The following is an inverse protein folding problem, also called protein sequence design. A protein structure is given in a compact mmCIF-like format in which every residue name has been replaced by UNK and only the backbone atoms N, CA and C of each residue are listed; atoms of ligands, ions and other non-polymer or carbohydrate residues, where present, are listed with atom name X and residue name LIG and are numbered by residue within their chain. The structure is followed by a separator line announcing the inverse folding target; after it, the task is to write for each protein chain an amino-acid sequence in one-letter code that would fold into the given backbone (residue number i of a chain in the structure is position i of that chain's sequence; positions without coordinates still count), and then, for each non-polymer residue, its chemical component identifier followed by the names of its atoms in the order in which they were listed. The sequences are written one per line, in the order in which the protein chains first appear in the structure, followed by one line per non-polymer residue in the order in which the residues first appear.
data_IF_927594610722
#
_entry.id   IF_927594610722
#
_cell.length_a   1.000
_cell.length_b   1.000
_cell.length_c   1.000
_cell.angle_alpha   90.00
_cell.angle_beta   90.00
_cell.angle_gamma   90.00
#
_symmetry.space_group_name_H-M   'P 1'
#
loop_
_entity.id
_entity.type
_entity.pdbx_description
1 polymer ?
#
# COMPACT_ATOMS: atom_id res chain seq x y z
N UNK A 1 -41.52 9.47 -20.47
CA UNK A 1 -40.61 8.69 -21.26
C UNK A 1 -39.79 9.91 -22.05
N UNK A 2 -38.16 9.57 -21.80
CA UNK A 2 -37.97 9.59 -22.80
C UNK A 2 -36.80 8.28 -23.11
N UNK A 3 -36.68 7.60 -24.55
CA UNK A 3 -36.20 6.20 -24.51
C UNK A 3 -34.79 6.42 -24.41
N UNK A 4 -34.29 4.99 -24.17
CA UNK A 4 -32.97 4.05 -23.75
C UNK A 4 -32.77 3.69 -25.11
N UNK A 5 -31.51 3.55 -24.92
CA UNK A 5 -30.74 2.64 -26.19
C UNK A 5 -29.23 2.25 -25.68
N UNK A 6 -29.14 1.39 -25.73
CA UNK A 6 -27.73 1.06 -25.36
C UNK A 6 -26.86 1.20 -25.90
N UNK A 7 -25.12 0.92 -25.68
CA UNK A 7 -24.43 0.35 -26.84
C UNK A 7 -23.55 -0.14 -26.06
N UNK A 8 -23.23 -1.33 -26.71
CA UNK A 8 -22.60 -2.58 -26.99
C UNK A 8 -21.23 -2.76 -26.29
N UNK A 9 -20.78 -3.72 -25.87
CA UNK A 9 -19.01 -4.06 -25.61
C UNK A 9 -18.81 -4.61 -26.88
N UNK A 10 -17.46 -4.39 -27.46
CA UNK A 10 -16.54 -5.17 -28.34
C UNK A 10 -15.29 -5.26 -27.93
N UNK A 11 -15.36 -6.37 -27.75
CA UNK A 11 -13.99 -6.76 -27.93
C UNK A 11 -12.83 -7.26 -28.99
N UNK A 12 -12.41 -6.62 -29.85
CA UNK A 12 -11.49 -7.08 -30.76
C UNK A 12 -10.17 -7.35 -31.03
N UNK A 13 -9.81 -8.42 -31.21
CA UNK A 13 -8.68 -9.01 -31.37
C UNK A 13 -7.41 -8.97 -33.14
N UNK A 14 -6.42 -8.59 -32.92
CA UNK A 14 -5.77 -9.51 -33.93
C UNK A 14 -5.78 -8.49 -34.99
N UNK A 15 -4.11 -7.70 -35.69
CA UNK A 15 -3.30 -8.90 -36.39
C UNK A 15 -2.21 -7.82 -36.68
N UNK A 16 -0.87 -8.27 -36.54
CA UNK A 16 -0.12 -9.33 -37.41
C UNK A 16 0.14 -8.71 -38.37
N UNK A 17 1.60 -8.34 -38.76
CA UNK A 17 1.96 -7.65 -40.09
C UNK A 17 3.53 -8.40 -40.04
N UNK A 18 3.34 -8.99 -40.72
CA UNK A 18 4.80 -9.62 -41.19
C UNK A 18 5.60 -8.27 -42.04
N UNK A 19 7.29 -8.01 -41.78
CA UNK A 19 7.99 -8.08 -43.10
C UNK A 19 9.46 -9.03 -43.17
N UNK A 20 9.45 -9.66 -44.40
CA UNK A 20 10.77 -10.32 -44.86
C UNK A 20 11.88 -9.42 -44.86
N UNK A 21 12.84 -10.61 -45.24
CA UNK A 21 14.25 -9.80 -45.67
C UNK A 21 15.57 -9.53 -44.63
N UNK A 22 16.62 -9.39 -44.47
CA UNK A 22 17.53 -10.34 -45.77
C UNK A 22 18.52 -11.20 -45.09
N UNK A 23 19.29 -12.58 -45.34
CA UNK A 23 20.57 -12.90 -45.29
C UNK A 23 21.27 -12.49 -45.97
N UNK A 24 22.46 -12.13 -44.90
CA UNK A 24 24.03 -12.11 -45.60
C UNK A 24 25.15 -13.10 -44.99
N UNK A 25 25.85 -14.08 -45.10
CA UNK A 25 26.59 -14.40 -44.47
C UNK A 25 27.97 -14.20 -44.70
N UNK A 26 28.98 -13.80 -43.39
CA UNK A 26 30.07 -13.38 -43.38
C UNK A 26 30.56 -14.22 -42.09
N UNK A 27 31.35 -15.35 -42.38
CA UNK A 27 32.37 -16.14 -41.30
C UNK A 27 33.53 -14.86 -41.03
N UNK A 28 33.66 -14.55 -39.48
CA UNK A 28 35.30 -14.43 -38.96
C UNK A 28 35.04 -15.45 -37.74
N UNK A 29 36.56 -16.27 -37.41
CA UNK A 29 36.32 -17.09 -36.67
C UNK A 29 37.15 -16.36 -35.40
N UNK A 30 36.65 -17.06 -34.16
CA UNK A 30 36.77 -16.33 -33.13
C UNK A 30 38.24 -16.58 -32.61
N UNK A 31 38.92 -16.01 -32.93
CA UNK A 31 40.62 -16.02 -31.60
C UNK A 31 40.31 -16.03 -30.37
N UNK A 32 40.04 -17.02 -29.36
CA UNK A 32 40.34 -16.91 -28.35
C UNK A 32 41.29 -16.62 -27.52
N UNK A 33 40.98 -15.11 -26.30
CA UNK A 33 42.27 -14.85 -25.14
C UNK A 33 42.08 -16.10 -24.25
N UNK A 34 43.03 -16.74 -23.89
CA UNK A 34 43.00 -17.59 -22.59
C UNK A 34 42.82 -17.07 -21.52
N UNK A 35 41.92 -16.95 -21.24
CA UNK A 35 40.69 -16.84 -19.90
C UNK A 35 41.61 -17.51 -18.92
N UNK A 36 42.33 -17.44 -18.25
CA UNK A 36 42.36 -17.95 -17.01
C UNK A 36 41.96 -18.55 -16.13
N UNK A 37 40.86 -19.75 -16.29
CA UNK A 37 39.94 -20.69 -15.19
C UNK A 37 39.85 -19.79 -13.67
N UNK A 38 38.71 -19.04 -13.39
CA UNK A 38 39.37 -18.40 -12.24
C UNK A 38 39.03 -19.66 -11.35
N UNK A 39 39.59 -20.19 -10.21
CA UNK A 39 40.16 -21.25 -9.07
C UNK A 39 38.75 -21.36 -8.76
N UNK A 40 38.17 -22.70 -8.69
CA UNK A 40 37.00 -22.93 -8.12
C UNK A 40 36.92 -22.96 -6.62
N UNK A 41 36.51 -22.23 -5.90
CA UNK A 41 35.80 -22.15 -4.58
C UNK A 41 35.48 -20.51 -3.74
N UNK A 42 35.71 -19.95 -4.25
CA UNK A 42 35.26 -18.40 -3.52
C UNK A 42 34.69 -17.92 -4.50
N UNK A 43 33.15 -17.40 -3.61
CA UNK A 43 32.14 -16.63 -4.20
C UNK A 43 32.83 -14.91 -4.22
N UNK A 44 32.46 -14.23 -5.47
CA UNK A 44 32.76 -13.08 -5.20
C UNK A 44 32.18 -12.22 -4.11
N UNK A 45 33.23 -11.19 -3.66
CA UNK A 45 32.89 -10.62 -1.79
C UNK A 45 31.39 -9.51 -2.03
N UNK A 46 31.17 -9.38 -1.31
CA UNK A 46 29.83 -8.39 -0.97
C UNK A 46 30.49 -7.04 -1.62
N UNK A 47 29.62 -6.28 -2.32
CA UNK A 47 29.62 -4.81 -1.83
C UNK A 47 30.34 -4.05 -1.16
N UNK A 48 30.71 -3.19 -1.15
CA UNK A 48 31.45 -2.10 0.04
C UNK A 48 30.83 -1.54 0.89
N UNK A 49 30.79 -0.78 2.09
CA UNK A 49 30.04 -0.45 2.62
C UNK A 49 29.49 1.07 2.02
N UNK A 50 30.01 1.85 1.36
CA UNK A 50 29.55 2.95 0.31
C UNK A 50 28.97 2.55 -0.60
N UNK A 51 28.93 1.21 -1.54
CA UNK A 51 28.95 1.16 -2.90
C UNK A 51 27.25 0.91 -2.94
N UNK A 52 26.21 1.68 -2.22
CA UNK A 52 24.52 1.55 -2.42
C UNK A 52 24.32 2.33 -3.36
N UNK A 53 25.21 2.78 -4.32
CA UNK A 53 25.21 4.04 -5.48
C UNK A 53 24.30 5.11 -4.77
N UNK A 54 24.66 6.36 -5.87
CA UNK A 54 24.30 7.53 -5.42
C UNK A 54 24.66 8.23 -4.20
N UNK A 55 24.43 9.68 -3.83
CA UNK A 55 25.48 10.23 -2.21
C UNK A 55 24.47 10.15 -1.18
N UNK A 56 24.75 9.84 -0.15
CA UNK A 56 23.87 9.95 1.23
C UNK A 56 22.88 10.91 1.61
N UNK A 57 22.39 11.68 0.95
CA UNK A 57 21.63 12.81 0.59
C UNK A 57 20.46 12.63 -0.09
N UNK A 58 20.92 11.63 -1.80
CA UNK A 58 19.47 11.20 -2.06
C UNK A 58 19.13 9.83 -1.89
N UNK A 59 19.87 8.98 -0.84
CA UNK A 59 19.27 7.82 -0.09
C UNK A 59 18.30 8.08 1.20
N UNK A 60 18.79 9.27 1.92
CA UNK A 60 18.14 9.81 2.88
C UNK A 60 16.64 10.35 2.10
N UNK A 61 16.57 11.30 1.09
CA UNK A 61 15.96 11.59 0.68
C UNK A 61 14.48 10.43 -0.10
N UNK A 62 14.99 9.15 -0.45
CA UNK A 62 14.46 8.48 -1.20
C UNK A 62 13.71 7.69 -0.04
N UNK A 63 14.86 7.18 0.96
CA UNK A 63 13.93 6.82 2.77
C UNK A 63 12.52 7.91 2.74
N UNK A 64 13.13 8.91 3.14
CA UNK A 64 11.82 9.90 3.33
C UNK A 64 10.76 9.95 2.96
N UNK A 65 10.88 10.07 1.46
CA UNK A 65 9.99 10.31 0.30
C UNK A 65 8.82 8.80 0.31
N UNK A 66 9.78 7.48 0.26
CA UNK A 66 9.56 6.03 0.00
C UNK A 66 8.43 5.92 1.95
N UNK A 67 8.88 6.21 2.47
CA UNK A 67 8.11 5.74 3.86
C UNK A 67 7.32 6.42 4.11
N UNK A 68 7.08 7.58 3.99
CA UNK A 68 5.99 8.62 4.23
C UNK A 68 5.09 8.69 3.24
N UNK A 69 4.95 7.66 1.74
CA UNK A 69 4.32 7.65 0.91
C UNK A 69 3.51 6.24 1.20
N UNK A 70 4.19 5.45 1.87
CA UNK A 70 3.60 3.98 2.53
C UNK A 70 3.05 4.30 3.46
N UNK A 71 3.23 5.28 4.69
CA UNK A 71 2.27 5.57 5.70
C UNK A 71 1.04 6.18 5.13
N UNK A 72 1.42 7.30 4.33
CA UNK A 72 0.27 8.18 3.91
C UNK A 72 -1.08 6.90 2.99
N UNK A 73 -0.34 5.84 2.23
CA UNK A 73 -1.27 4.72 1.73
C UNK A 73 -2.04 4.04 2.34
N UNK A 74 -1.40 3.56 3.97
CA UNK A 74 -1.70 3.39 5.03
C UNK A 74 -3.23 3.79 5.40
N UNK A 75 -2.69 5.02 6.19
CA UNK A 75 -3.68 6.01 6.39
C UNK A 75 -4.82 6.18 5.82
N UNK A 76 -4.93 6.27 4.53
CA UNK A 76 -5.67 6.10 2.98
C UNK A 76 -6.81 5.25 3.62
N UNK A 77 -5.98 3.65 3.43
CA UNK A 77 -6.92 2.35 2.91
C UNK A 77 -7.32 2.74 4.22
N UNK A 78 -6.41 2.84 6.07
CA UNK A 78 -7.61 2.84 7.37
C UNK A 78 -8.87 3.75 6.98
N UNK A 79 -9.06 5.11 6.48
CA UNK A 79 -10.03 5.45 6.25
C UNK A 79 -10.70 5.48 5.19
N UNK A 80 -10.74 4.70 4.06
CA UNK A 80 -11.48 3.75 3.30
C UNK A 80 -12.34 3.09 4.27
N UNK A 81 -11.93 2.50 4.61
CA UNK A 81 -12.44 0.91 5.44
C UNK A 81 -13.65 1.67 6.77
N UNK A 82 -12.96 2.80 7.20
CA UNK A 82 -13.55 3.15 8.09
C UNK A 82 -15.16 4.39 7.56
N UNK A 83 -14.80 5.00 6.59
CA UNK A 83 -16.13 5.70 5.65
C UNK A 83 -16.91 4.06 5.27
N UNK A 84 -16.78 3.00 5.18
CA UNK A 84 -17.45 2.09 4.50
C UNK A 84 -18.71 1.52 5.76
N UNK A 85 -17.40 1.35 7.08
CA UNK A 85 -18.30 0.78 8.31
C UNK A 85 -19.34 2.04 8.38
N UNK A 86 -18.98 3.51 8.54
CA UNK A 86 -19.77 4.93 8.75
C UNK A 86 -20.75 4.25 8.17
N UNK A 87 -20.46 3.99 6.56
CA UNK A 87 -21.80 4.65 5.21
C UNK A 87 -23.13 3.18 6.01
N UNK A 88 -22.47 2.09 6.53
CA UNK A 88 -23.10 0.63 6.61
C UNK A 88 -24.08 1.16 8.11
N UNK A 89 -23.53 2.36 8.85
CA UNK A 89 -24.28 2.73 10.38
C UNK A 89 -25.12 3.74 9.58
N UNK A 90 -24.89 4.33 8.85
CA UNK A 90 -25.62 5.75 8.35
C UNK A 90 -26.67 5.09 7.71
N UNK A 91 -27.06 3.80 7.05
CA UNK A 91 -27.94 3.47 6.59
C UNK A 91 -28.62 2.60 7.33
N UNK A 92 -28.17 1.69 8.37
CA UNK A 92 -29.11 1.48 9.54
C UNK A 92 -30.29 2.67 10.41
N UNK A 93 -29.07 3.40 10.76
CA UNK A 93 -29.71 4.93 11.58
C UNK A 93 -30.89 5.47 10.79
N UNK A 94 -30.83 5.21 9.67
CA UNK A 94 -31.77 5.99 8.10
C UNK A 94 -32.85 5.32 8.26
N UNK A 95 -32.76 3.80 8.55
CA UNK A 95 -33.37 3.12 8.44
C UNK A 95 -34.78 3.04 9.51
N UNK A 96 -33.63 3.52 10.66
CA UNK A 96 -34.80 3.45 12.28
C UNK A 96 -35.14 4.92 12.10
N UNK A 97 -34.63 6.15 11.43
CA UNK A 97 -35.49 6.83 11.47
C UNK A 97 -36.82 7.22 10.60
N UNK A 98 -36.92 6.29 9.80
CA UNK A 98 -38.55 6.34 8.58
C UNK A 98 -38.96 5.43 10.23
N UNK A 99 -38.57 4.27 10.73
CA UNK A 99 -39.74 3.25 11.61
C UNK A 99 -40.10 4.59 12.61
N UNK A 100 -39.53 4.99 13.29
CA UNK A 100 -39.42 6.23 14.42
C UNK A 100 -40.19 7.40 13.82
N UNK A 101 -39.90 8.02 13.09
CA UNK A 101 -40.71 8.80 12.16
C UNK A 101 -42.10 8.51 12.00
N UNK A 102 -42.47 7.14 11.36
CA UNK A 102 -43.65 6.50 11.38
C UNK A 102 -44.21 6.77 12.25
N UNK A 103 -43.64 6.44 13.60
CA UNK A 103 -44.64 5.90 15.32
C UNK A 103 -44.97 7.48 15.49
N UNK A 104 -44.09 8.45 15.20
CA UNK A 104 -43.78 9.73 16.01
C UNK A 104 -45.55 10.31 15.12
N UNK A 105 -45.57 10.22 13.73
CA UNK A 105 -46.56 10.13 12.90
C UNK A 105 -47.86 9.64 13.27
N UNK A 106 -48.21 8.32 13.69
CA UNK A 106 -49.00 8.16 14.11
C UNK A 106 -49.98 8.34 15.16
N UNK A 107 -48.83 9.17 16.55
CA UNK A 107 -49.17 9.85 17.56
C UNK A 107 -50.13 11.09 17.19
N UNK A 108 -49.04 11.56 16.29
CA UNK A 108 -49.74 13.12 15.98
C UNK A 108 -50.99 13.07 15.48
N UNK A 109 -50.96 11.44 14.38
CA UNK A 109 -52.61 11.82 13.83
C UNK A 109 -53.53 11.33 14.69
N UNK A 110 -53.40 10.58 15.75
CA UNK A 110 -54.31 9.85 16.52
C UNK A 110 -54.15 11.45 17.43
N UNK A 111 -53.71 12.34 17.97
CA UNK A 111 -53.75 13.56 18.87
C UNK A 111 -54.33 14.44 18.08
N UNK A 112 -54.06 14.65 16.48
CA UNK A 112 -54.84 15.67 15.89
C UNK A 112 -56.42 15.29 15.90
N UNK A 113 -56.92 13.91 15.38
CA UNK A 113 -58.20 13.66 15.21
C UNK A 113 -58.98 13.68 16.83
N UNK A 114 -58.37 13.49 17.37
CA UNK A 114 -58.74 13.50 19.21
C UNK A 114 -58.94 14.49 19.53
N UNK A 115 -58.28 15.77 19.11
CA UNK A 115 -58.47 16.77 20.09
C UNK A 115 -57.83 16.92 21.66
N UNK A 116 -57.24 18.11 22.15
CA UNK A 116 -56.54 17.89 23.41
C UNK A 116 -58.16 18.26 24.57
N UNK A 117 -59.23 18.30 23.93
CA UNK A 117 -60.62 18.80 24.72
C UNK A 117 -60.47 17.52 25.62
N UNK A 118 -60.57 16.59 24.81
CA UNK A 118 -61.10 14.84 24.57
C UNK A 118 -60.58 14.10 25.79
N UNK A 119 -59.37 15.09 25.86
CA UNK A 119 -58.69 13.88 26.73
C UNK A 119 -59.25 14.44 28.61
N UNK A 120 -59.02 16.40 28.82
CA UNK A 120 -59.84 16.50 29.85
C UNK A 120 -61.48 16.06 30.42
N UNK A 121 -61.88 16.01 28.85
CA UNK A 121 -63.83 15.03 29.08
C UNK A 121 -63.36 13.82 29.11
N UNK A 122 -62.21 13.06 28.93
CA UNK A 122 -62.61 11.69 29.41
C UNK A 122 -61.86 11.72 31.01
N UNK A 123 -61.30 12.52 31.49
CA UNK A 123 -60.96 13.11 32.95
C UNK A 123 -62.28 13.38 33.50
N UNK A 124 -63.16 13.75 32.93
CA UNK A 124 -64.68 14.52 33.94
C UNK A 124 -65.66 13.59 33.70
N UNK A 125 -65.57 13.02 33.00
CA UNK A 125 -67.05 11.77 33.14
C UNK A 125 -66.55 10.53 33.83
N UNK A 126 -65.80 10.76 34.70
CA UNK A 126 -65.43 9.41 35.53
C UNK A 126 -66.54 10.32 37.08
N UNK A 127 -67.03 8.69 37.24
CA UNK A 127 -67.95 8.52 38.25
C UNK A 127 -68.02 8.24 39.65
N UNK A 128 -66.89 8.37 39.93
CA UNK A 128 -65.99 8.17 41.25
C UNK A 128 -64.83 8.51 41.45
N UNK A 129 -63.81 8.42 42.44
CA UNK A 129 -62.92 9.41 42.74
C UNK A 129 -61.55 8.36 41.91
N UNK A 130 -61.83 7.06 42.33
CA UNK A 130 -61.07 5.70 42.23
C UNK A 130 -60.71 5.89 40.83
N UNK A 131 -62.27 6.01 39.98
CA UNK A 131 -62.27 6.02 38.14
C UNK A 131 -61.09 7.13 37.76
N UNK A 132 -61.23 8.22 37.92
CA UNK A 132 -60.82 9.25 37.80
C UNK A 132 -59.41 9.04 38.14
N UNK A 133 -58.91 8.49 38.98
CA UNK A 133 -57.32 8.16 39.36
C UNK A 133 -56.94 7.10 38.56
N UNK A 134 -57.31 6.88 37.92
CA UNK A 134 -57.19 5.35 36.98
C UNK A 134 -57.03 5.83 35.83
N UNK A 135 -57.44 6.69 34.97
CA UNK A 135 -57.93 7.26 34.05
C UNK A 135 -56.39 8.33 33.43
N UNK A 136 -56.84 9.01 34.88
CA UNK A 136 -55.10 9.99 35.22
C UNK A 136 -53.83 9.33 34.89
N UNK A 137 -54.03 7.90 35.82
CA UNK A 137 -52.50 7.55 35.42
C UNK A 137 -52.64 6.89 34.29
N UNK A 138 -53.58 5.95 33.57
CA UNK A 138 -53.64 5.87 32.16
C UNK A 138 -52.79 7.05 31.26
N UNK A 139 -53.50 8.16 31.57
CA UNK A 139 -52.89 9.39 30.46
C UNK A 139 -51.73 9.35 30.58
N UNK A 140 -51.18 9.36 31.81
CA UNK A 140 -49.22 9.64 32.55
C UNK A 140 -48.68 8.79 31.40
N UNK A 141 -49.26 7.65 31.49
CA UNK A 141 -48.22 6.44 30.78
C UNK A 141 -48.37 6.56 29.67
N UNK A 142 -49.77 7.01 28.85
CA UNK A 142 -49.32 7.45 27.27
C UNK A 142 -48.65 8.78 26.91
N UNK A 143 -48.55 9.92 27.45
CA UNK A 143 -47.56 11.04 27.78
C UNK A 143 -46.56 10.51 27.58
N UNK A 144 -46.17 9.63 28.59
CA UNK A 144 -44.51 9.35 29.13
C UNK A 144 -44.17 8.65 27.85
N UNK A 145 -45.11 7.67 26.94
CA UNK A 145 -44.81 7.09 26.28
C UNK A 145 -44.55 7.93 24.67
N UNK A 146 -45.41 8.68 24.39
CA UNK A 146 -45.08 9.79 23.73
C UNK A 146 -44.10 10.66 23.47
N UNK A 147 -43.57 11.06 24.92
CA UNK A 147 -42.52 11.70 25.19
C UNK A 147 -40.96 10.51 25.01
N UNK A 148 -41.15 9.04 25.15
CA UNK A 148 -40.37 9.04 25.08
C UNK A 148 -39.68 8.55 23.00
N UNK A 149 -41.05 8.07 23.05
CA UNK A 149 -40.98 8.12 21.57
C UNK A 149 -40.18 9.16 20.50
N UNK A 150 -40.98 10.38 20.79
CA UNK A 150 -40.21 12.09 20.55
C UNK A 150 -38.99 12.24 20.90
N UNK A 151 -38.06 11.45 21.77
CA UNK A 151 -37.03 11.77 22.20
C UNK A 151 -36.25 10.50 21.64
N UNK A 152 -36.53 9.49 20.75
CA UNK A 152 -35.78 8.23 20.57
C UNK A 152 -35.73 8.76 18.96
N UNK A 153 -36.69 9.46 18.38
CA UNK A 153 -36.73 10.07 17.12
C UNK A 153 -35.37 10.88 17.37
N UNK A 154 -35.72 12.17 18.09
CA UNK A 154 -34.54 13.12 18.17
C UNK A 154 -33.46 12.46 18.02
N UNK A 155 -33.11 11.60 19.19
CA UNK A 155 -31.55 10.90 19.42
C UNK A 155 -31.03 10.21 17.53
N UNK A 156 -32.05 9.84 17.49
CA UNK A 156 -31.76 8.66 16.07
C UNK A 156 -31.18 10.04 15.09
N UNK A 157 -31.79 10.93 15.12
CA UNK A 157 -32.15 12.00 13.94
C UNK A 157 -30.36 12.79 14.43
N UNK A 158 -29.88 12.78 15.60
CA UNK A 158 -28.73 13.33 15.94
C UNK A 158 -27.66 12.24 15.43
N UNK A 159 -27.92 11.30 15.95
CA UNK A 159 -26.74 9.90 15.41
C UNK A 159 -26.96 9.59 13.63
N UNK A 160 -27.21 10.02 12.88
CA UNK A 160 -27.72 9.93 11.55
C UNK A 160 -26.85 11.25 11.37
N UNK A 161 -26.79 12.28 12.11
CA UNK A 161 -26.57 13.42 11.55
C UNK A 161 -24.58 13.45 12.31
N UNK A 162 -24.42 13.24 13.02
CA UNK A 162 -23.24 12.83 13.78
C UNK A 162 -22.20 12.11 12.90
N UNK A 163 -22.87 10.72 12.22
CA UNK A 163 -22.52 10.24 11.75
C UNK A 163 -22.15 10.18 10.01
N UNK A 164 -23.55 11.00 9.70
CA UNK A 164 -22.72 11.66 8.25
C UNK A 164 -21.28 13.10 8.33
N UNK A 165 -21.59 13.54 9.70
CA UNK A 165 -19.79 14.58 9.82
C UNK A 165 -18.90 13.70 10.08
N UNK A 166 -19.41 12.48 10.70
CA UNK A 166 -18.23 11.63 10.56
C UNK A 166 -17.58 10.91 9.02
N UNK A 167 -18.47 10.86 8.10
CA UNK A 167 -18.01 10.30 6.85
C UNK A 167 -17.64 11.36 6.09
N UNK A 168 -17.88 12.30 6.04
CA UNK A 168 -17.54 13.89 5.24
C UNK A 168 -15.78 14.04 6.38
N UNK A 169 -15.52 13.90 7.25
CA UNK A 169 -14.51 13.75 7.96
C UNK A 169 -13.26 12.94 7.33
N UNK A 170 -13.74 11.67 7.32
CA UNK A 170 -13.31 10.69 7.02
C UNK A 170 -12.61 10.87 5.00
N UNK A 171 -13.74 11.55 4.21
CA UNK A 171 -13.31 12.47 3.13
C UNK A 171 -12.57 13.38 3.25
N UNK A 172 -12.37 13.80 3.77
CA UNK A 172 -11.36 14.55 4.21
C UNK A 172 -9.80 14.26 4.29
N UNK A 173 -10.12 13.44 5.64
CA UNK A 173 -8.63 12.69 5.47
C UNK A 173 -8.27 12.01 4.73
N UNK A 174 -8.73 11.39 3.65
CA UNK A 174 -8.48 10.73 2.06
C UNK A 174 -8.15 11.53 1.12
N UNK A 175 -8.94 12.63 1.03
CA UNK A 175 -8.09 13.69 0.50
C UNK A 175 -6.93 14.26 0.84
N UNK A 176 -6.45 14.46 1.84
CA UNK A 176 -5.21 14.69 2.35
C UNK A 176 -4.30 14.11 2.59
N UNK A 177 -4.65 12.41 2.82
CA UNK A 177 -3.61 11.51 2.27
C UNK A 177 -3.33 11.33 0.79
N UNK A 178 -3.86 11.29 -0.03
CA UNK A 178 -3.82 11.52 -1.60
C UNK A 178 -2.64 12.65 -1.84
N UNK A 179 -3.01 13.87 -1.24
CA UNK A 179 -2.10 14.69 -1.69
C UNK A 179 -0.86 14.90 -0.84
N UNK A 180 -0.79 13.95 0.45
CA UNK A 180 0.55 13.60 0.84
C UNK A 180 1.21 12.88 0.00
N UNK A 181 0.61 11.65 -0.60
CA UNK A 181 1.08 10.95 -1.14
C UNK A 181 1.88 11.66 -2.74
N UNK A 182 0.94 12.43 -3.18
CA UNK A 182 1.76 13.02 -4.37
C UNK A 182 2.79 14.02 -4.12
N UNK A 183 2.72 15.23 -3.07
CA UNK A 183 4.10 15.41 -2.31
C UNK A 183 5.23 14.73 -2.31
N UNK A 184 5.45 13.49 -1.47
CA UNK A 184 6.32 12.34 -1.39
C UNK A 184 6.56 11.50 -2.85
N UNK A 185 6.09 11.87 -4.04
CA UNK A 185 5.82 11.21 -4.79
C UNK A 185 7.25 11.81 -5.83
N UNK A 186 6.63 13.11 -5.99
CA UNK A 186 7.21 14.54 -6.43
C UNK A 186 8.69 15.08 -5.77
N UNK A 187 8.93 14.30 -4.23
CA UNK A 187 9.90 14.90 -3.35
C UNK A 187 11.01 13.74 -4.55
N UNK A 188 10.60 12.43 -4.37
CA UNK A 188 11.36 11.19 -4.76
C UNK A 188 11.86 11.45 -6.07
N UNK A 189 10.80 11.98 -6.76
CA UNK A 189 11.43 12.15 -8.58
C UNK A 189 12.12 13.51 -8.45
N UNK A 190 12.12 14.72 -8.09
CA UNK A 190 12.74 15.64 -7.58
C UNK A 190 14.24 15.21 -7.61
N UNK A 191 14.31 14.34 -6.30
CA UNK A 191 15.80 13.76 -5.89
C UNK A 191 16.13 13.02 -6.74
N UNK A 192 15.88 11.86 -7.26
CA UNK A 192 16.51 11.22 -8.61
C UNK A 192 16.80 12.16 -9.97
N UNK A 193 15.92 13.37 -10.03
CA UNK A 193 16.68 14.30 -11.29
C UNK A 193 17.34 14.99 -11.21
N UNK A 194 17.62 15.25 -9.85
CA UNK A 194 18.79 16.22 -9.39
C UNK A 194 20.19 15.21 -8.97
N UNK A 195 20.06 14.12 -8.42
CA UNK A 195 21.06 13.07 -8.61
C UNK A 195 21.13 12.24 -10.20
N UNK A 196 20.72 12.03 -11.09
CA UNK A 196 20.82 12.10 -12.25
C UNK A 196 21.64 12.95 -12.90
N UNK A 197 20.82 14.08 -12.81
CA UNK A 197 21.40 15.19 -13.70
C UNK A 197 23.36 15.70 -13.67
N UNK A 198 23.88 14.98 -12.26
CA UNK A 198 24.73 15.25 -12.06
C UNK A 198 26.22 13.76 -11.90
N UNK A 199 25.08 12.90 -12.46
CA UNK A 199 25.80 11.73 -13.27
C UNK A 199 25.46 11.53 -14.87
N UNK A 200 26.65 10.98 -15.66
CA UNK A 200 26.36 10.98 -17.30
C UNK A 200 25.40 9.82 -17.13
N UNK A 201 24.17 10.58 -17.40
CA UNK A 201 22.72 9.73 -17.62
C UNK A 201 22.79 8.20 -18.79
N UNK A 202 23.19 7.04 -18.55
CA UNK A 202 22.56 6.34 -19.09
C UNK A 202 21.70 5.99 -18.93
N UNK A 203 20.89 5.67 -19.89
CA UNK A 203 19.10 5.77 -19.68
C UNK A 203 19.15 4.15 -19.67
N UNK A 204 18.88 3.69 -18.51
CA UNK A 204 18.36 2.29 -18.44
C UNK A 204 16.91 1.90 -18.76
N UNK A 205 16.64 0.34 -19.76
CA UNK A 205 15.41 0.55 -19.63
C UNK A 205 14.68 -0.25 -18.26
N UNK A 206 13.35 0.01 -17.90
CA UNK A 206 12.62 -0.94 -17.15
C UNK A 206 12.74 -2.53 -16.90
N UNK A 207 13.65 -2.68 -15.66
CA UNK A 207 14.02 -4.59 -15.81
C UNK A 207 12.40 -5.02 -16.76
N UNK A 208 12.74 -6.08 -17.87
CA UNK A 208 11.72 -6.71 -18.18
C UNK A 208 11.52 -8.24 -17.26
N UNK A 209 11.06 -8.41 -15.74
CA UNK A 209 10.65 -9.35 -15.57
C UNK A 209 9.35 -10.39 -15.34
N UNK A 210 8.97 -11.85 -15.12
CA UNK A 210 8.23 -12.56 -15.10
C UNK A 210 7.68 -13.25 -14.22
N UNK A 211 8.09 -12.68 -13.05
CA UNK A 211 7.79 -13.69 -11.80
C UNK A 211 6.22 -13.25 -11.51
N UNK A 212 5.88 -14.37 -11.14
CA UNK A 212 3.91 -14.99 -11.23
C UNK A 212 4.01 -14.66 -9.59
N UNK A 213 5.19 -15.06 -8.82
CA UNK A 213 4.98 -16.10 -6.93
C UNK A 213 4.52 -14.82 -5.88
N UNK A 214 3.72 -14.88 -5.16
CA UNK A 214 3.20 -14.28 -4.49
C UNK A 214 3.95 -14.31 -2.83
N UNK A 215 4.19 -13.58 -2.03
CA UNK A 215 5.20 -13.62 -0.87
C UNK A 215 4.04 -13.98 0.15
N UNK A 216 3.91 -14.55 1.11
CA UNK A 216 3.16 -14.29 2.45
C UNK A 216 3.16 -12.69 2.85
N UNK A 217 2.60 -12.25 3.26
CA UNK A 217 2.73 -10.94 4.16
C UNK A 217 3.63 -10.98 5.14
N UNK A 218 4.17 -9.70 4.93
CA UNK A 218 5.08 -9.28 6.17
C UNK A 218 4.04 -9.18 7.68
N UNK A 219 4.01 -9.12 9.02
CA UNK A 219 2.88 -8.73 10.20
C UNK A 219 2.58 -6.80 10.38
N UNK A 220 1.08 -6.69 10.23
CA UNK A 220 1.28 -5.31 10.07
C UNK A 220 0.52 -5.01 11.74
N UNK A 221 0.27 -3.81 11.98
CA UNK A 221 -0.36 -3.53 13.36
C UNK A 221 -1.79 -3.61 13.04
N UNK A 222 -2.66 -3.68 14.26
CA UNK A 222 -3.95 -3.79 14.44
C UNK A 222 -4.74 -2.85 13.45
N UNK A 223 -4.10 -1.80 13.30
CA UNK A 223 -4.54 -0.51 12.50
C UNK A 223 -3.98 -0.51 10.89
N UNK A 224 -3.57 -2.03 10.30
CA UNK A 224 -2.62 -1.70 9.03
C UNK A 224 -0.93 -1.20 9.04
N UNK A 225 -0.68 -0.18 9.94
CA UNK A 225 0.54 0.24 10.33
C UNK A 225 1.47 -0.71 10.04
N UNK A 226 2.72 -0.28 9.41
CA UNK A 226 4.41 -1.11 9.65
C UNK A 226 4.52 -1.18 11.07
N UNK A 227 4.93 -2.27 12.12
CA UNK A 227 5.60 -2.37 13.00
C UNK A 227 7.06 -1.46 13.36
N UNK A 228 7.14 -0.08 13.98
CA UNK A 228 8.70 -0.10 13.98
C UNK A 228 9.59 -1.06 14.11
N UNK A 229 10.89 -1.25 13.34
CA UNK A 229 11.65 -2.64 13.85
C UNK A 229 12.91 -1.82 13.60
N UNK A 230 13.49 -2.50 14.34
CA UNK A 230 15.45 -2.35 14.92
C UNK A 230 16.23 -3.39 14.09
N UNK A 231 17.54 -3.51 13.67
CA UNK A 231 18.16 -4.38 13.88
C UNK A 231 18.35 -5.06 15.09
N UNK A 232 17.76 -6.37 15.56
CA UNK A 232 17.41 -7.24 16.17
C UNK A 232 17.72 -8.78 15.77
N UNK A 233 17.29 -9.13 14.84
CA UNK A 233 17.88 -10.70 14.44
C UNK A 233 19.02 -10.69 13.93
N UNK A 234 19.91 -11.99 14.31
CA UNK A 234 20.92 -12.55 13.30
C UNK A 234 20.80 -12.12 11.94
N UNK A 235 21.93 -11.73 11.14
CA UNK A 235 21.79 -11.72 10.06
C UNK A 235 22.49 -13.01 9.42
N UNK A 236 21.75 -13.44 8.59
CA UNK A 236 22.20 -14.95 7.67
C UNK A 236 22.71 -14.91 6.57
N UNK A 237 23.61 -13.44 6.47
CA UNK A 237 23.84 -13.73 5.11
C UNK A 237 24.77 -12.66 4.46
N UNK A 238 26.09 -13.14 5.11
CA UNK A 238 26.79 -14.12 5.87
C UNK A 238 26.68 -13.78 7.76
N UNK A 239 26.73 -14.62 8.25
CA UNK A 239 26.25 -14.15 9.80
C UNK A 239 27.54 -13.38 10.58
N UNK A 240 26.84 -11.59 10.13
CA UNK A 240 27.42 -10.72 10.81
C UNK A 240 26.83 -9.60 11.22
N UNK A 241 26.78 -9.05 12.09
CA UNK A 241 25.50 -8.21 12.49
C UNK A 241 24.40 -8.45 12.82
N UNK A 242 23.35 -7.58 12.07
CA UNK A 242 21.71 -7.72 12.39
C UNK A 242 21.05 -7.48 11.34
N UNK A 243 20.07 -8.40 10.96
CA UNK A 243 18.71 -7.29 10.18
C UNK A 243 17.57 -7.23 10.91
N UNK A 244 16.36 -6.40 10.32
CA UNK A 244 15.20 -6.45 10.83
C UNK A 244 14.46 -8.05 11.06
N UNK A 245 13.40 -8.47 11.65
CA UNK A 245 12.60 -9.23 11.60
C UNK A 245 11.69 -8.94 9.83
N UNK A 246 11.50 -7.85 9.23
CA UNK A 246 10.90 -8.14 7.93
C UNK A 246 11.99 -7.88 7.14
N UNK A 247 13.07 -7.67 7.33
CA UNK A 247 14.33 -8.21 6.13
C UNK A 247 14.52 -9.62 6.42
N UNK A 248 14.64 -10.07 7.37
CA UNK A 248 14.81 -11.45 7.42
C UNK A 248 13.67 -12.51 6.68
N UNK A 249 12.40 -11.48 6.57
CA UNK A 249 11.16 -12.23 6.04
C UNK A 249 10.84 -12.30 4.84
N UNK A 250 11.49 -10.97 4.09
CA UNK A 250 11.64 -10.85 2.90
C UNK A 250 12.21 -11.27 2.36
N UNK A 251 13.99 -11.71 2.87
CA UNK A 251 14.75 -12.62 1.92
C UNK A 251 14.27 -14.14 2.10
N UNK A 252 13.45 -14.70 3.49
CA UNK A 252 13.12 -16.04 3.51
C UNK A 252 11.84 -15.69 2.14
N UNK A 253 10.80 -15.15 2.33
CA UNK A 253 9.73 -15.19 0.93
C UNK A 253 10.57 -15.39 -0.36
N UNK A 254 11.60 -14.76 -0.62
CA UNK A 254 12.48 -14.57 -1.77
C UNK A 254 13.27 -16.54 -2.67
N UNK A 255 13.61 -16.44 -1.10
CA UNK A 255 14.14 -17.86 -0.92
C UNK A 255 13.12 -19.13 -1.79
N UNK A 256 11.99 -19.07 -0.76
CA UNK A 256 11.00 -20.05 -0.77
C UNK A 256 10.57 -19.86 -2.55
N UNK A 257 10.66 -18.36 -2.90
CA UNK A 257 10.12 -18.31 -4.44
C UNK A 257 11.21 -19.02 -5.20
N UNK A 258 12.50 -19.31 -4.88
CA UNK A 258 13.21 -20.04 -5.78
C UNK A 258 14.43 -18.94 -5.66
N UNK A 259 14.65 -18.02 -5.53
CA UNK A 259 15.69 -17.21 -5.37
C UNK A 259 16.47 -17.46 -4.70
N UNK A 260 17.59 -18.12 -4.47
CA UNK A 260 18.62 -18.58 -3.96
C UNK A 260 19.90 -18.20 -3.96
N UNK A 261 20.46 -17.51 -5.41
CA UNK A 261 21.67 -17.67 -4.92
C UNK A 261 22.39 -16.38 -4.19
N UNK A 262 23.52 -16.15 -4.09
CA UNK A 262 23.97 -15.42 -2.83
C UNK A 262 23.69 -14.24 -2.34
N UNK A 263 23.48 -13.29 -0.88
CA UNK A 263 23.09 -12.56 -0.65
C UNK A 263 23.77 -12.29 0.24
N UNK A 264 23.62 -10.80 0.47
CA UNK A 264 24.20 -10.01 1.77
C UNK A 264 23.40 -8.85 2.38
N UNK A 265 22.61 -8.75 3.37
CA UNK A 265 22.11 -8.08 4.01
C UNK A 265 23.05 -6.97 5.06
N UNK A 266 23.49 -7.72 6.09
CA UNK A 266 23.86 -6.31 6.83
C UNK A 266 25.34 -5.92 6.53
N UNK A 267 25.58 -4.65 6.50
CA UNK A 267 27.00 -4.46 6.96
C UNK A 267 26.89 -3.08 7.80
N UNK A 268 28.07 -3.00 8.67
CA UNK A 268 28.28 -1.72 9.62
C UNK A 268 28.51 -0.37 8.74
N UNK A 269 29.13 -0.20 7.96
CA UNK A 269 29.76 1.22 7.35
C UNK A 269 28.41 1.58 6.37
N UNK A 270 29.16 3.23 6.33
CA UNK A 270 28.09 3.52 5.05
C UNK A 270 26.92 4.37 5.49
N UNK A 271 25.76 4.60 4.23
CA UNK A 271 24.87 5.46 4.09
C UNK A 271 23.83 4.55 3.81
N UNK A 272 22.44 5.02 4.43
CA UNK A 272 21.60 3.93 3.74
C UNK A 272 20.92 3.15 4.52
N UNK A 273 20.48 1.75 4.28
CA UNK A 273 19.39 0.80 4.55
C UNK A 273 20.18 -0.33 4.67
N UNK A 274 21.94 -0.70 4.38
CA UNK A 274 22.45 -2.08 4.96
C UNK A 274 22.86 -1.62 6.82
N UNK A 275 23.12 -1.09 6.62
CA UNK A 275 23.53 -0.55 8.42
C UNK A 275 22.10 -0.33 9.42
N UNK A 276 21.06 -0.11 9.16
CA UNK A 276 19.77 -0.53 9.74
C UNK A 276 18.98 -1.57 10.07
N UNK A 277 20.08 -3.04 8.94
CA UNK A 277 19.63 -4.15 8.88
C UNK A 277 18.23 -4.13 8.10
N UNK A 278 18.19 -3.05 6.67
CA UNK A 278 16.67 -2.95 6.58
C UNK A 278 16.91 -3.37 4.71
N UNK A 279 18.55 -3.94 4.46
CA UNK A 279 18.31 -4.01 3.07
C UNK A 279 19.56 -5.40 3.06
N UNK A 280 18.96 -5.74 1.75
CA UNK A 280 19.68 -7.37 0.89
C UNK A 280 20.08 -7.18 -0.23
N UNK A 281 21.47 -7.12 -0.92
CA UNK A 281 22.15 -7.08 -2.39
C UNK A 281 21.84 -8.77 -2.64
N UNK A 282 21.08 -8.74 -3.64
CA UNK A 282 20.96 -10.14 -3.76
C UNK A 282 21.83 -10.99 -5.10
N UNK A 283 22.55 -10.81 -5.44
CA UNK A 283 23.74 -11.71 -6.59
C UNK A 283 22.72 -12.27 -7.92
N UNK A 284 22.94 -11.60 -8.60
CA UNK A 284 22.41 -11.76 -10.30
C UNK A 284 23.37 -13.30 -10.72
N UNK A 285 24.42 -13.25 -10.01
CA UNK A 285 25.36 -14.40 -10.69
C UNK A 285 25.51 -15.21 -10.06
N UNK A 286 25.53 -16.83 -10.10
CA UNK A 286 26.08 -18.03 -9.00
C UNK A 286 26.99 -18.07 -8.51
N UNK A 287 28.03 -17.01 -8.79
CA UNK A 287 29.13 -17.11 -8.07
C UNK A 287 29.33 -15.95 -6.86
N UNK A 288 28.41 -15.40 -6.71
CA UNK A 288 28.44 -13.69 -5.90
C UNK A 288 28.28 -13.05 -6.67
N UNK A 289 28.60 -11.61 -6.09
CA UNK A 289 29.16 -10.22 -7.02
C UNK A 289 30.00 -10.27 -7.91
N UNK A 290 29.67 -10.76 -9.14
CA UNK A 290 30.82 -10.63 -9.70
C UNK A 290 30.57 -9.20 -11.03
N UNK A 291 30.63 -9.70 -12.46
CA UNK A 291 30.70 -9.17 -13.15
C UNK A 291 29.33 -8.12 -13.95
N UNK A 292 29.30 -7.35 -14.71
CA UNK A 292 27.60 -7.08 -15.03
C UNK A 292 26.76 -7.96 -15.38
N UNK A 293 25.65 -8.51 -15.19
CA UNK A 293 25.08 -9.20 -15.29
C UNK A 293 24.34 -9.71 -16.67
N UNK A 294 24.47 -10.72 -17.47
CA UNK A 294 24.27 -11.15 -18.51
C UNK A 294 23.21 -12.32 -18.81
N UNK A 295 23.15 -12.31 -20.01
CA UNK A 295 22.16 -13.69 -20.38
C UNK A 295 21.20 -14.46 -18.93
N UNK A 296 21.33 -15.79 -19.03
CA UNK A 296 20.81 -16.54 -17.59
C UNK A 296 20.82 -14.90 -16.40
N UNK A 297 21.79 -14.69 -16.20
CA UNK A 297 21.75 -14.26 -14.58
C UNK A 297 21.60 -12.70 -14.95
N UNK A 298 20.56 -11.49 -15.76
CA UNK A 298 20.22 -10.60 -16.24
C UNK A 298 18.96 -11.31 -16.21
N UNK A 299 18.49 -12.14 -16.92
CA UNK A 299 17.21 -12.68 -16.50
C UNK A 299 16.81 -13.15 -15.18
N UNK A 300 17.32 -13.86 -14.16
CA UNK A 300 17.11 -13.91 -12.67
C UNK A 300 17.10 -12.70 -12.35
N UNK A 301 18.09 -11.77 -12.33
CA UNK A 301 17.88 -10.48 -11.46
C UNK A 301 16.31 -10.07 -12.05
N UNK A 302 16.32 -9.97 -13.48
CA UNK A 302 14.79 -9.04 -13.92
C UNK A 302 13.44 -9.90 -12.82
N UNK A 303 13.73 -11.27 -13.00
CA UNK A 303 12.53 -11.87 -12.52
C UNK A 303 12.31 -11.91 -10.75
N UNK A 304 13.63 -11.20 -9.88
CA UNK A 304 13.39 -11.05 -8.78
C UNK A 304 13.41 -9.64 -8.34
N UNK A 305 13.69 -8.78 -9.43
CA UNK A 305 13.20 -7.60 -9.29
C UNK A 305 11.76 -7.05 -9.26
N UNK A 306 11.22 -7.98 -10.20
CA UNK A 306 9.56 -8.11 -10.18
C UNK A 306 8.64 -8.49 -9.78
N UNK A 307 9.76 -9.73 -8.83
CA UNK A 307 9.04 -10.58 -7.56
C UNK A 307 9.02 -9.73 -6.35
N UNK A 308 10.24 -8.44 -5.92
CA UNK A 308 9.54 -7.87 -4.98
C UNK A 308 8.75 -6.45 -5.43
N UNK A 309 8.73 -6.20 -6.67
CA UNK A 309 7.73 -4.76 -7.22
C UNK A 309 6.45 -5.92 -7.04
N UNK A 310 6.12 -6.68 -7.35
CA UNK A 310 4.78 -7.21 -7.33
C UNK A 310 4.40 -8.05 -5.75
N UNK A 311 5.33 -7.81 -5.03
CA UNK A 311 5.28 -8.17 -3.39
C UNK A 311 5.50 -6.78 -2.32
N UNK A 312 5.39 -5.98 -3.08
CA UNK A 312 6.07 -4.31 -2.37
C UNK A 312 5.00 -4.30 -1.34
N UNK A 313 3.58 -4.48 -1.40
CA UNK A 313 2.66 -4.04 -0.12
C UNK A 313 2.95 -5.21 1.01
N UNK A 314 3.38 -6.45 0.09
CA UNK A 314 3.39 -7.81 1.23
C UNK A 314 4.33 -7.52 2.04
N UNK A 315 5.59 -7.01 1.38
CA UNK A 315 6.54 -6.72 1.99
C UNK A 315 7.47 -5.74 2.57
N UNK A 316 6.56 -4.89 2.30
CA UNK A 316 6.98 -3.04 3.50
C UNK A 316 8.24 -2.61 2.46
N UNK A 317 8.08 -3.03 1.05
CA UNK A 317 9.50 -2.48 -0.05
C UNK A 317 9.58 -0.98 0.32
N UNK A 318 10.83 -0.45 0.13
CA UNK A 318 11.12 1.06 0.20
C UNK A 318 11.34 1.46 -0.84
N UNK A 319 12.63 0.42 -1.24
CA UNK A 319 12.27 0.58 -3.08
C UNK A 319 12.91 -0.61 -3.39
N UNK A 320 12.85 -0.97 -4.62
CA UNK A 320 14.38 -2.25 -5.38
C UNK A 320 15.07 -1.13 -5.94
N UNK A 321 16.80 -1.87 -6.49
CA UNK A 321 17.55 -1.45 -7.24
C UNK A 321 17.98 -2.14 -7.91
N UNK A 322 17.71 -2.42 -9.68
CA UNK A 322 18.54 -3.23 -10.51
C UNK A 322 18.63 -2.85 -11.92
N UNK A 323 20.13 -2.73 -11.89
CA UNK A 323 20.78 -2.20 -13.21
C UNK A 323 20.00 -0.87 -13.91
N UNK A 324 20.97 0.13 -12.91
CA UNK A 324 20.53 1.17 -13.08
C UNK A 324 19.30 1.66 -13.44
N UNK A 325 18.69 1.38 -12.58
CA UNK A 325 17.57 1.55 -12.35
C UNK A 325 16.51 1.65 -11.03
N UNK A 326 15.93 2.57 -10.29
CA UNK A 326 15.05 1.85 -9.28
C UNK A 326 13.89 2.20 -9.42
N UNK A 327 13.45 0.83 -8.06
CA UNK A 327 11.45 1.19 -8.50
C UNK A 327 11.54 1.64 -7.54
N UNK A 328 10.58 3.02 -7.37
CA UNK A 328 9.35 3.56 -6.03
C UNK A 328 8.31 2.98 -5.88
N UNK A 329 7.36 2.71 -4.65
CA UNK A 329 6.19 2.81 -4.39
C UNK A 329 5.13 3.72 -5.09
N UNK A 330 5.82 4.59 -5.16
CA UNK A 330 5.32 6.31 -5.82
C UNK A 330 5.25 6.48 -7.03
N UNK A 331 6.24 5.89 -7.96
CA UNK A 331 6.44 6.35 -9.28
C UNK A 331 6.90 4.99 -10.12
N UNK A 332 7.03 3.89 -10.02
CA UNK A 332 7.83 3.21 -10.48
C UNK A 332 9.04 3.54 -10.90
N UNK A 333 9.42 2.40 -12.13
CA UNK A 333 10.49 2.41 -12.63
C UNK A 333 11.09 4.10 -12.72
N UNK A 334 12.77 4.43 -12.24
CA UNK A 334 12.96 5.72 -13.01
C UNK A 334 14.37 5.26 -12.83
N UNK A 335 15.30 6.04 -13.77
CA UNK A 335 16.54 6.11 -13.88
C UNK A 335 17.36 5.90 -12.33
N UNK A 336 18.69 5.46 -12.14
CA UNK A 336 19.38 5.45 -10.77
C UNK A 336 20.32 5.58 -11.30
N UNK A 337 21.29 7.09 -11.65
CA UNK A 337 22.91 7.03 -12.26
C UNK A 337 23.95 7.27 -11.03
N UNK A 338 23.90 6.91 -9.49
CA UNK A 338 24.55 7.46 -9.14
C UNK A 338 25.73 6.23 -8.87
N UNK A 339 25.71 5.61 -9.55
CA UNK A 339 26.70 4.45 -9.46
C UNK A 339 28.55 4.87 -9.98
N UNK A 340 29.77 4.52 -9.07
CA UNK A 340 30.92 4.74 -9.69
C UNK A 340 31.71 4.12 -11.14
N UNK A 341 30.51 3.38 -11.79
CA UNK A 341 31.02 2.93 -12.94
C UNK A 341 31.25 1.56 -12.88
N UNK A 342 31.35 0.85 -11.75
CA UNK A 342 31.29 -0.63 -11.43
C UNK A 342 30.24 -1.00 -10.92
N UNK A 343 30.45 -2.39 -11.57
CA UNK A 343 28.87 -3.58 -11.11
C UNK A 343 28.34 -3.34 -10.42
N UNK A 344 29.00 -2.96 -9.18
CA UNK A 344 28.43 -3.38 -7.51
C UNK A 344 27.00 -1.50 -7.40
N UNK A 345 28.02 -0.94 -7.27
CA UNK A 345 27.85 0.92 -7.64
C UNK A 345 26.21 0.74 -8.56
N UNK A 346 26.59 0.35 -9.63
CA UNK A 346 25.56 0.49 -10.97
C UNK A 346 24.80 -0.63 -10.47
N UNK A 347 24.55 -1.67 -9.98
CA UNK A 347 23.65 -2.50 -9.44
C UNK A 347 23.45 -3.29 -10.62
N UNK A 348 24.89 -3.67 -11.86
CA UNK A 348 24.06 -4.02 -12.61
C UNK A 348 24.61 -5.79 -12.33
N UNK A 349 25.51 -6.22 -11.15
CA UNK A 349 25.49 -7.73 -10.53
C UNK A 349 24.99 -8.00 -9.60
N UNK A 350 23.69 -7.44 -9.15
CA UNK A 350 22.40 -7.76 -8.26
C UNK A 350 21.29 -6.96 -8.09
N UNK A 351 20.39 -7.25 -7.49
CA UNK A 351 19.04 -6.66 -7.00
C UNK A 351 19.53 -6.38 -5.82
N UNK A 352 18.79 -4.94 -5.42
CA UNK A 352 19.23 -4.59 -4.40
C UNK A 352 17.76 -4.41 -3.85
N UNK A 353 17.59 -4.71 -2.67
CA UNK A 353 16.16 -4.76 -2.19
C UNK A 353 15.90 -3.85 -0.37
N UNK A 354 15.29 -2.84 -0.73
CA UNK A 354 15.30 -2.34 0.89
C UNK A 354 13.94 -1.90 1.46
N UNK A 355 13.62 -2.59 2.50
CA UNK A 355 12.26 -2.26 3.71
C UNK A 355 12.50 -1.47 4.15
N UNK A 356 10.87 -1.01 4.62
CA UNK A 356 10.84 -0.09 5.70
C UNK A 356 11.06 -0.57 7.46
#
# INVERSE_FOLDING_TARGET
MPVVAPVGRIAARVAAALVLTLAVGLGIAPVAPAGAAPPVGLLAAAPGDDEEGGTPALRAQLEAASKGYLEAKTALDRSVKRQKQLGGQLKAVEAELVTRGAKVGEIAGVAYKKGRLTAASALLNSNSPEGFLDRAAALDAVATKEDRALRELLATRDEATKTRQGIDGEIREQRKQVALMGKRKEQAERALTVANNKASSSGGSSPGGTSSANATPAKRNADGSWPAESCSVNDPTPANGCITPRTLHALNQAKAAGFTRYVSCYRPGGSGEHPKGRACDFAAQKGGFGGVATGGDRTYGNNLAAYYVRNADRLAVLYVIWFKQIWLPSSGWKAYSGGNGDPSSDHTNHVHLSVI
#
